data_IF_951425120445
#
_entry.id   IF_951425120445
#
_cell.length_a   1.000
_cell.length_b   1.000
_cell.length_c   1.000
_cell.angle_alpha   90.00
_cell.angle_beta   90.00
_cell.angle_gamma   90.00
#
_symmetry.space_group_name_H-M   'P 1'
#
loop_
_entity.id
_entity.type
_entity.pdbx_description
1 polymer ?
#
# COMPACT_ATOMS: atom_id res chain seq x y z
N UNK A 1 20.99 -21.14 26.22
CA UNK A 1 19.74 -20.28 26.23
C UNK A 1 20.29 -18.91 26.48
N UNK A 2 19.16 -17.78 25.58
CA UNK A 2 19.46 -16.92 25.63
C UNK A 2 18.57 -16.21 26.82
N UNK A 3 19.16 -14.88 27.56
CA UNK A 3 18.81 -14.59 28.89
C UNK A 3 17.33 -14.22 28.37
N UNK A 4 15.75 -14.51 28.93
CA UNK A 4 14.74 -14.15 28.34
C UNK A 4 14.69 -12.15 28.76
N UNK A 5 14.50 -11.09 27.83
CA UNK A 5 14.50 -9.92 28.05
C UNK A 5 12.76 -9.88 28.18
N UNK A 6 11.79 -9.56 29.49
CA UNK A 6 10.50 -9.44 29.11
C UNK A 6 9.84 -8.41 28.41
N UNK A 7 10.33 -7.12 28.74
CA UNK A 7 10.64 -5.91 27.93
C UNK A 7 10.52 -5.87 26.11
N UNK A 8 11.64 -6.57 25.70
CA UNK A 8 11.78 -6.55 24.02
C UNK A 8 10.24 -7.52 23.58
N UNK A 9 10.28 -8.55 24.27
CA UNK A 9 8.88 -9.43 24.27
C UNK A 9 7.71 -8.61 23.74
N UNK A 10 8.04 -7.43 25.03
CA UNK A 10 5.91 -6.41 25.10
C UNK A 10 6.31 -5.57 23.95
N UNK A 11 7.73 -5.22 23.93
CA UNK A 11 8.11 -4.01 22.75
C UNK A 11 7.20 -4.87 21.32
N UNK A 12 8.19 -5.66 20.72
CA UNK A 12 7.98 -6.57 19.73
C UNK A 12 6.32 -7.10 19.01
N UNK A 13 5.79 -7.29 20.20
CA UNK A 13 4.26 -7.57 20.37
C UNK A 13 3.43 -6.08 20.06
N UNK A 14 3.77 -4.96 20.42
CA UNK A 14 3.30 -3.89 20.79
C UNK A 14 3.67 -2.59 19.95
N UNK A 15 4.64 -2.11 19.50
CA UNK A 15 5.18 -1.35 18.54
C UNK A 15 4.54 -1.31 17.22
N UNK A 16 4.51 -2.24 16.71
CA UNK A 16 3.83 -1.89 15.44
C UNK A 16 2.52 -1.97 15.39
N UNK A 17 1.83 -1.72 16.20
CA UNK A 17 0.23 -1.44 16.93
C UNK A 17 0.01 0.03 16.91
N UNK A 18 0.94 0.24 18.13
CA UNK A 18 0.59 1.68 18.01
C UNK A 18 1.09 2.84 17.07
N UNK A 19 2.07 2.05 16.51
CA UNK A 19 2.79 2.66 15.14
C UNK A 19 2.09 3.01 13.98
N UNK A 20 0.80 1.93 13.98
CA UNK A 20 -0.44 1.95 12.71
C UNK A 20 -1.33 2.62 13.53
N UNK A 21 -1.72 2.63 14.58
CA UNK A 21 -2.55 3.67 15.19
C UNK A 21 -2.46 4.97 15.05
N UNK A 22 -0.71 5.39 15.27
CA UNK A 22 -1.14 7.02 14.90
C UNK A 22 -0.98 7.05 13.80
N UNK A 23 -0.18 6.26 12.80
CA UNK A 23 -0.05 6.75 10.81
C UNK A 23 -2.11 7.15 11.06
N UNK A 24 -2.69 6.05 10.85
CA UNK A 24 -4.11 5.87 10.49
C UNK A 24 -4.98 7.41 11.53
N UNK A 25 -4.36 7.62 12.45
CA UNK A 25 -4.93 9.36 12.91
C UNK A 25 -4.66 10.33 12.22
N UNK A 26 -3.39 10.06 12.11
CA UNK A 26 -2.32 11.39 11.48
C UNK A 26 -2.77 11.62 9.93
N UNK A 27 -2.44 10.88 9.17
CA UNK A 27 -2.60 10.66 8.04
C UNK A 27 -3.65 10.21 7.00
N UNK A 28 -4.46 11.09 6.19
CA UNK A 28 -5.39 10.87 5.76
C UNK A 28 -6.06 9.84 5.04
N UNK A 29 -6.86 8.82 4.56
CA UNK A 29 -6.49 7.87 3.66
C UNK A 29 -5.90 6.62 4.37
N UNK A 30 -4.78 6.30 5.32
CA UNK A 30 -3.94 5.54 5.45
C UNK A 30 -4.65 4.34 5.54
N UNK A 31 -4.62 2.72 4.74
CA UNK A 31 -4.69 1.75 4.90
C UNK A 31 -6.07 1.56 3.85
N UNK A 32 -6.84 2.64 3.22
CA UNK A 32 -7.75 2.56 2.60
C UNK A 32 -7.56 2.59 1.31
N UNK A 33 -8.44 1.58 0.39
CA UNK A 33 -8.45 1.73 -1.21
C UNK A 33 -8.30 2.89 -1.63
N UNK A 34 -7.57 3.44 -2.65
CA UNK A 34 -7.46 4.74 -3.60
C UNK A 34 -7.24 6.21 -2.87
N UNK A 35 -6.83 5.90 -1.59
CA UNK A 35 -6.23 7.15 -1.18
C UNK A 35 -4.95 7.90 -2.18
N UNK A 36 -4.16 6.58 -3.17
CA UNK A 36 -3.81 7.27 -3.71
C UNK A 36 -4.01 8.67 -4.77
N UNK A 37 -5.23 8.79 -5.18
CA UNK A 37 -5.75 10.13 -5.56
C UNK A 37 -5.57 11.27 -5.02
N UNK A 38 -5.86 10.81 -3.58
CA UNK A 38 -5.85 11.84 -2.24
C UNK A 38 -4.51 12.75 -1.95
N UNK A 39 -3.17 11.68 -1.62
CA UNK A 39 -2.01 11.84 -1.53
C UNK A 39 -0.97 12.19 -2.32
N UNK A 40 -1.33 11.75 -3.68
CA UNK A 40 -0.51 11.66 -4.60
C UNK A 40 -1.23 12.30 -6.30
N UNK A 41 -2.35 13.18 -6.35
CA UNK A 41 -2.90 13.23 -7.10
C UNK A 41 -2.26 13.59 -9.20
N UNK A 42 -0.94 14.18 -9.02
CA UNK A 42 -0.20 13.80 -9.86
C UNK A 42 0.00 12.29 -10.82
N UNK A 43 0.27 11.69 -9.69
CA UNK A 43 0.96 10.52 -10.19
C UNK A 43 -0.33 9.32 -10.03
N UNK A 44 -1.04 9.68 -9.63
CA UNK A 44 -2.98 8.71 -10.04
C UNK A 44 -3.42 9.41 -11.37
N UNK A 45 -2.69 10.34 -11.51
CA UNK A 45 -3.62 10.83 -12.86
C UNK A 45 -2.96 10.23 -14.23
N UNK A 46 -1.48 10.36 -14.00
CA UNK A 46 -0.58 9.44 -14.97
C UNK A 46 -0.88 8.08 -15.07
N UNK A 47 -1.14 7.73 -14.13
CA UNK A 47 -1.55 6.03 -13.83
C UNK A 47 -2.43 5.70 -14.80
N UNK A 48 -3.50 6.55 -14.20
CA UNK A 48 -4.67 6.26 -15.76
C UNK A 48 -4.56 6.87 -16.78
N UNK A 49 -3.75 7.71 -17.43
CA UNK A 49 -3.47 8.05 -18.99
C UNK A 49 -2.89 6.57 -19.17
N UNK A 50 -1.29 6.08 -18.26
CA UNK A 50 -0.59 5.17 -19.19
C UNK A 50 -1.99 3.89 -18.97
N UNK A 51 -2.59 3.48 -18.32
CA UNK A 51 -3.23 2.33 -18.08
C UNK A 51 -4.30 2.21 -19.32
N UNK A 52 -4.94 3.69 -20.16
CA UNK A 52 -6.14 3.99 -20.60
C UNK A 52 -5.38 3.87 -22.03
N UNK A 53 -4.62 3.95 -22.07
CA UNK A 53 -3.16 4.59 -23.72
C UNK A 53 -2.12 2.98 -23.72
N UNK A 54 -1.79 2.39 -23.57
CA UNK A 54 -0.86 1.33 -23.29
C UNK A 54 -2.11 0.37 -23.43
N UNK A 55 -1.36 -0.66 -24.46
CA UNK A 55 -2.02 -1.88 -24.85
C UNK A 55 -0.81 -2.86 -24.25
N UNK A 56 -1.18 -3.90 -23.64
CA UNK A 56 -0.51 -4.82 -22.64
C UNK A 56 -0.01 -6.15 -23.53
N UNK A 57 0.74 -6.56 -23.74
CA UNK A 57 0.90 -8.11 -24.07
C UNK A 57 -0.22 -9.24 -23.92
N UNK A 58 -0.79 -9.01 -22.58
CA UNK A 58 -1.86 -9.70 -22.31
C UNK A 58 -2.99 -9.59 -22.70
N UNK A 59 -2.94 -8.53 -23.27
CA UNK A 59 -4.24 -7.59 -23.78
C UNK A 59 -4.34 -8.16 -25.33
N UNK A 60 -3.10 -7.91 -26.15
CA UNK A 60 -2.90 -8.49 -27.50
C UNK A 60 -3.05 -10.03 -27.60
N UNK A 61 -2.65 -10.64 -26.34
CA UNK A 61 -3.05 -12.37 -26.48
C UNK A 61 -4.07 -12.78 -26.19
N UNK A 62 -5.06 -11.84 -25.49
CA UNK A 62 -6.62 -11.60 -25.39
C UNK A 62 -6.75 -11.95 -26.66
N UNK A 63 -6.75 -10.71 -27.52
CA UNK A 63 -7.19 -10.57 -29.04
C UNK A 63 -6.96 -11.44 -29.57
N UNK A 64 -5.98 -12.25 -29.51
CA UNK A 64 -5.54 -13.25 -30.67
C UNK A 64 -5.75 -14.81 -30.37
N UNK A 65 -6.05 -14.91 -28.80
CA UNK A 65 -6.96 -16.13 -28.43
C UNK A 65 -8.44 -16.10 -28.05
N UNK A 66 -8.62 -15.11 -29.17
CA UNK A 66 -10.34 -14.74 -28.93
C UNK A 66 -11.00 -15.57 -30.60
#
# INVERSE_FOLDING_TARGET
MRRPRPLSSLRARTTGRVKRSIKRAVVPGYGRPGTGRVRDPRRAARSTVHRRTTIGVGDLLRRLLK
#
